data_IF_251878393025
#
_entry.id   IF_251878393025
#
_cell.length_a   1.000
_cell.length_b   1.000
_cell.length_c   1.000
_cell.angle_alpha   90.00
_cell.angle_beta   90.00
_cell.angle_gamma   90.00
#
_symmetry.space_group_name_H-M   'P 1'
#
loop_
_entity.id
_entity.type
_entity.pdbx_description
1 polymer ?
#
# COMPACT_ATOMS: atom_id res chain seq x y z
N UNK A 1 8.44 -0.47 -2.02
CA UNK A 1 6.65 -0.11 -2.49
C UNK A 1 6.69 0.98 -2.86
N UNK A 2 6.95 2.04 -2.46
CA UNK A 2 6.75 3.03 -3.32
C UNK A 2 7.93 3.72 -4.47
N UNK A 3 8.98 3.51 -4.40
CA UNK A 3 9.31 3.13 -5.62
C UNK A 3 9.35 2.27 -6.47
N UNK A 4 8.70 1.42 -6.43
CA UNK A 4 7.81 0.21 -7.50
C UNK A 4 6.37 0.82 -7.94
N UNK A 5 6.36 1.39 -7.40
CA UNK A 5 4.80 2.53 -7.73
C UNK A 5 5.46 3.11 -8.95
N UNK A 6 6.33 4.27 -8.43
CA UNK A 6 6.98 5.28 -9.33
C UNK A 6 7.66 4.59 -10.77
N UNK A 7 9.08 3.89 -10.32
CA UNK A 7 8.83 2.49 -11.70
C UNK A 7 7.85 2.06 -12.59
N UNK A 8 6.83 2.29 -12.34
CA UNK A 8 5.71 1.67 -13.14
C UNK A 8 5.86 0.35 -13.03
N UNK A 9 6.49 -0.94 -12.03
CA UNK A 9 6.62 -2.01 -12.37
C UNK A 9 5.17 -2.64 -12.08
N UNK A 10 4.15 -2.12 -11.55
CA UNK A 10 2.87 -2.58 -11.11
C UNK A 10 1.78 -2.63 -12.80
N UNK A 11 2.11 -1.91 -13.69
CA UNK A 11 1.71 -1.69 -15.03
C UNK A 11 2.02 -2.88 -15.49
N UNK A 12 0.74 -3.48 -16.33
CA UNK A 12 -0.74 -2.72 -16.45
C UNK A 12 -1.41 -3.23 -15.36
N UNK A 13 -1.13 -4.56 -14.40
CA UNK A 13 -1.78 -4.75 -12.97
C UNK A 13 -1.05 -5.05 -12.22
N UNK A 14 -1.84 -4.61 -11.13
CA UNK A 14 -1.05 -4.75 -9.63
C UNK A 14 -1.59 -5.63 -8.94
N UNK A 15 -1.02 -6.45 -8.14
CA UNK A 15 -1.43 -6.94 -6.91
C UNK A 15 -2.74 -6.87 -5.96
N UNK A 16 -3.63 -7.93 -5.57
CA UNK A 16 -4.53 -7.44 -4.84
C UNK A 16 -4.52 -7.88 -3.55
N UNK A 17 -3.78 -6.03 -3.39
CA UNK A 17 -3.07 -6.92 -1.97
C UNK A 17 -3.52 -5.47 -1.13
N UNK A 18 -4.19 -4.94 -0.18
CA UNK A 18 -4.73 -3.81 0.90
C UNK A 18 -3.65 -3.71 1.89
N UNK A 19 -3.77 -2.56 2.12
CA UNK A 19 -3.01 -1.79 2.97
C UNK A 19 -3.93 -0.54 3.89
N UNK A 20 -3.61 -0.98 5.14
CA UNK A 20 -3.86 0.05 6.37
C UNK A 20 -3.41 1.61 5.88
N UNK A 21 -4.20 2.58 5.88
CA UNK A 21 -3.39 4.19 5.76
C UNK A 21 -3.66 4.70 6.80
N UNK A 22 -3.23 6.07 7.07
CA UNK A 22 -3.21 6.67 8.60
C UNK A 22 -2.32 7.57 7.70
N UNK A 23 -2.48 9.16 8.78
CA UNK A 23 -1.85 9.89 7.95
C UNK A 23 -0.86 10.16 9.22
N UNK A 24 0.53 10.93 8.75
CA UNK A 24 1.50 10.69 9.47
C UNK A 24 1.47 11.48 11.19
N UNK A 25 0.45 12.82 10.70
CA UNK A 25 -0.40 13.79 12.06
C UNK A 25 -0.93 12.67 12.85
N UNK A 26 -1.71 12.07 12.90
CA UNK A 26 -2.45 11.37 13.42
C UNK A 26 -1.96 10.37 14.43
N UNK A 27 -0.71 9.52 13.06
CA UNK A 27 0.34 8.68 14.27
C UNK A 27 1.09 9.66 15.30
N UNK A 28 1.62 10.76 14.93
CA UNK A 28 2.32 11.10 16.07
C UNK A 28 1.07 11.63 17.21
N UNK A 29 0.23 12.20 17.06
CA UNK A 29 -0.74 12.65 17.87
C UNK A 29 -0.44 11.42 19.29
N UNK A 30 -1.49 10.31 18.20
CA UNK A 30 -1.48 9.07 18.88
C UNK A 30 -0.19 8.79 20.00
N UNK A 31 0.77 8.89 19.56
CA UNK A 31 2.31 8.65 20.38
C UNK A 31 2.16 9.32 21.34
N UNK A 32 1.52 10.59 21.23
CA UNK A 32 1.28 11.88 22.28
C UNK A 32 0.45 11.70 23.50
N UNK A 33 -0.53 11.34 22.73
CA UNK A 33 -1.91 10.60 23.88
C UNK A 33 -1.09 8.83 24.27
N UNK A 34 -0.87 7.85 23.77
CA UNK A 34 -0.14 6.76 24.87
C UNK A 34 0.81 7.33 25.52
N UNK A 35 1.56 8.72 25.24
CA UNK A 35 2.77 8.84 26.42
C UNK A 35 1.99 9.82 27.56
N UNK A 36 0.51 10.29 27.35
CA UNK A 36 0.05 11.38 28.29
C UNK A 36 -0.97 10.57 29.11
N UNK A 37 -1.07 9.23 28.68
CA UNK A 37 -2.35 8.35 29.29
C UNK A 37 -1.52 7.07 30.25
N UNK A 38 -1.91 6.75 31.67
CA UNK A 38 -1.44 6.17 32.64
C UNK A 38 -1.71 4.27 31.99
N UNK A 39 -2.80 4.31 31.88
CA UNK A 39 -3.56 3.12 31.13
C UNK A 39 -3.02 2.78 29.94
N UNK A 40 -2.37 3.51 29.17
CA UNK A 40 -1.86 2.80 27.61
C UNK A 40 -0.74 1.80 27.84
N UNK A 41 -1.48 0.99 27.44
CA UNK A 41 -0.38 -0.60 27.61
C UNK A 41 -0.39 -1.45 26.19
N UNK A 42 0.11 -2.14 26.10
CA UNK A 42 0.25 -3.36 24.51
C UNK A 42 0.59 -2.30 23.68
N UNK A 43 -0.29 -3.06 22.37
CA UNK A 43 -0.26 -2.47 20.85
C UNK A 43 -1.41 -1.78 20.48
N UNK A 44 -1.01 -0.63 19.84
CA UNK A 44 -2.11 0.28 19.07
C UNK A 44 -1.80 0.11 17.49
N UNK A 45 -2.84 -0.21 17.12
CA UNK A 45 -2.85 -0.30 15.48
C UNK A 45 -3.54 1.22 15.28
N UNK A 46 -3.05 2.14 14.13
CA UNK A 46 -3.37 3.50 13.37
C UNK A 46 -3.96 2.74 12.09
N UNK A 47 -5.19 3.16 11.86
CA UNK A 47 -5.46 3.21 10.43
C UNK A 47 -6.86 4.23 9.79
N UNK A 48 -6.75 4.67 9.54
CA UNK A 48 -7.91 5.64 8.82
C UNK A 48 -8.10 4.92 8.03
N UNK A 49 -7.82 4.55 6.91
CA UNK A 49 -8.60 3.58 5.48
C UNK A 49 -7.79 2.52 5.32
N UNK A 50 -8.46 1.79 4.69
CA UNK A 50 -8.14 0.83 3.89
C UNK A 50 -7.67 0.99 2.65
N UNK A 51 -6.67 1.00 2.13
CA UNK A 51 -6.88 0.90 0.28
C UNK A 51 -6.18 -0.27 -0.49
N UNK A 52 -6.15 -0.24 -1.72
CA UNK A 52 -5.77 -1.59 -2.20
C UNK A 52 -4.15 -0.23 -3.30
N UNK A 53 -3.18 -1.41 -3.18
CA UNK A 53 -1.94 -1.29 -4.15
C UNK A 53 -2.06 -0.18 -5.50
N UNK A 54 -3.60 -0.80 -6.03
CA UNK A 54 -3.36 0.21 -6.71
C UNK A 54 -4.51 1.55 -6.85
N UNK A 55 -4.95 1.79 -5.60
CA UNK A 55 -5.30 3.07 -5.25
C UNK A 55 -4.47 3.98 -5.04
N UNK A 56 -3.26 3.32 -3.90
CA UNK A 56 -2.33 4.39 -4.17
C UNK A 56 -1.68 4.73 -5.20
N UNK A 57 -1.35 4.06 -6.52
CA UNK A 57 -1.06 4.71 -7.57
C UNK A 57 -1.72 5.16 -8.13
N UNK A 58 -2.56 5.20 -7.92
CA UNK A 58 -4.50 6.54 -8.88
C UNK A 58 -3.95 7.62 -8.09
N UNK A 59 -4.07 7.45 -6.88
CA UNK A 59 -3.62 8.80 -5.80
C UNK A 59 -2.44 9.23 -6.22
N UNK A 60 -1.57 9.17 -6.03
CA UNK A 60 -0.19 9.66 -6.59
C UNK A 60 0.05 10.28 -7.89
N UNK A 61 -0.74 9.33 -9.18
CA UNK A 61 -0.95 9.61 -10.05
C UNK A 61 -2.03 11.23 -10.24
N UNK A 62 -3.14 11.06 -9.83
CA UNK A 62 -3.78 12.03 -9.34
C UNK A 62 -3.46 13.28 -9.02
N UNK A 63 -2.44 13.00 -7.98
CA UNK A 63 -1.66 14.35 -7.31
C UNK A 63 -0.84 14.52 -8.10
N UNK A 64 -0.08 14.09 -8.93
CA UNK A 64 1.05 14.97 -9.98
C UNK A 64 0.43 14.05 -11.89
N UNK A 65 -0.47 14.90 -12.04
CA UNK A 65 -1.08 14.05 -13.45
C UNK A 65 -0.08 14.13 -14.62
N UNK A 66 1.05 15.39 -14.63
CA UNK A 66 1.81 15.11 -15.61
C UNK A 66 2.86 14.36 -15.49
N UNK A 67 2.91 13.67 -14.06
CA UNK A 67 4.15 12.56 -13.86
C UNK A 67 4.30 11.65 -14.90
N UNK A 68 5.47 10.70 -15.27
CA UNK A 68 5.39 10.49 -16.22
C UNK A 68 5.16 8.63 -15.64
N UNK A 69 4.55 8.32 -14.71
CA UNK A 69 3.58 7.23 -14.04
C UNK A 69 2.74 6.65 -14.56
N UNK A 70 2.49 5.57 -14.69
CA UNK A 70 1.65 4.62 -15.16
C UNK A 70 1.16 4.19 -14.41
N UNK A 71 -0.04 4.64 -13.55
CA UNK A 71 -0.88 3.91 -12.93
C UNK A 71 -1.24 2.60 -13.31
N UNK A 72 -1.66 1.09 -12.79
CA UNK A 72 -2.31 0.00 -13.31
C UNK A 72 -3.93 0.20 -13.62
N UNK A 73 -3.62 -0.63 -14.08
CA UNK A 73 -5.54 -0.59 -14.90
C UNK A 73 -5.94 -1.58 -14.34
N UNK A 74 -5.66 -2.41 -13.71
CA UNK A 74 -6.65 -3.93 -12.77
C UNK A 74 -5.46 -4.47 -12.07
N UNK A 75 -6.47 -4.99 -11.24
CA UNK A 75 -5.84 -6.04 -10.48
C UNK A 75 -5.54 -7.60 -10.57
N UNK A 76 -4.74 -7.69 -10.95
CA UNK A 76 -4.46 -9.06 -11.23
C UNK A 76 -4.94 -9.88 -9.77
N UNK A 77 -5.77 -11.37 -10.83
CA UNK A 77 -6.11 -12.40 -9.53
C UNK A 77 -5.09 -13.06 -9.29
N UNK A 78 -5.29 -13.44 -8.15
CA UNK A 78 -4.64 -14.33 -6.98
C UNK A 78 -4.22 -15.69 -7.89
N UNK A 79 -4.43 -16.03 -8.11
CA UNK A 79 -3.71 -17.33 -9.50
C UNK A 79 -2.80 -17.37 -10.41
N UNK A 80 -3.04 -15.79 -10.84
CA UNK A 80 -2.01 -15.31 -12.05
C UNK A 80 -1.01 -15.00 -11.21
N UNK A 81 -1.10 -14.08 -10.29
CA UNK A 81 0.14 -13.68 -9.37
C UNK A 81 1.02 -14.78 -8.93
N UNK A 82 0.25 -16.12 -8.49
CA UNK A 82 0.91 -16.93 -7.78
C UNK A 82 1.58 -17.74 -8.92
N UNK A 83 1.04 -17.97 -10.01
CA UNK A 83 1.98 -18.68 -11.01
C UNK A 83 2.96 -17.82 -11.91
N UNK A 84 2.90 -15.90 -11.89
CA UNK A 84 3.73 -15.10 -12.55
C UNK A 84 4.29 -14.79 -11.37
N UNK A 85 3.96 -14.46 -9.99
CA UNK A 85 4.82 -13.28 -9.25
C UNK A 85 6.36 -14.17 -9.33
N UNK A 86 6.93 -15.47 -9.33
CA UNK A 86 8.28 -15.68 -9.32
C UNK A 86 9.04 -15.18 -10.89
N UNK A 87 8.74 -15.00 -11.40
CA UNK A 87 9.39 -14.50 -12.70
C UNK A 87 9.69 -13.18 -12.80
N UNK A 88 8.54 -12.51 -12.19
CA UNK A 88 8.36 -10.77 -11.33
C UNK A 88 9.35 -10.72 -9.88
N UNK A 89 9.88 -11.33 -9.82
CA UNK A 89 10.30 -11.30 -8.28
C UNK A 89 9.25 -11.19 -6.80
N UNK A 90 8.48 -11.35 -7.24
CA UNK A 90 7.31 -11.27 -5.93
C UNK A 90 7.82 -13.25 -5.51
N UNK A 91 7.41 -13.58 -4.27
CA UNK A 91 7.89 -14.37 -4.03
C UNK A 91 6.09 -14.97 -3.44
N UNK A 92 5.52 -16.04 -3.67
CA UNK A 92 4.60 -16.84 -3.51
C UNK A 92 3.91 -16.73 -2.42
N UNK A 93 4.37 -16.33 -1.45
CA UNK A 93 4.36 -16.46 0.16
C UNK A 93 3.27 -15.22 0.21
N UNK A 94 3.47 -13.66 -0.54
CA UNK A 94 2.49 -12.65 -0.59
C UNK A 94 0.98 -13.32 -1.49
N UNK A 95 1.43 -14.69 -2.09
CA UNK A 95 -0.41 -14.55 -2.38
C UNK A 95 -0.85 -16.24 -1.90
N UNK A 96 -0.16 -16.64 -0.49
CA UNK A 96 -1.41 -17.52 -0.08
C UNK A 96 -2.66 -17.15 0.87
#
# INVERSE_FOLDING_TARGET
MIQSILDGKAYPAAPYMGFGMVDVRDVAAAHCLAMAHPDAKGRYITVCRSILFADIARIIKNGYPNSKLKAPIATAPKWLLWMMGPAAGLSRDLVT
#
